data_IF_385103240160
#
_entry.id   IF_385103240160
#
_cell.length_a   1.000
_cell.length_b   1.000
_cell.length_c   1.000
_cell.angle_alpha   90.00
_cell.angle_beta   90.00
_cell.angle_gamma   90.00
#
_symmetry.space_group_name_H-M   'P 1'
#
loop_
_entity.id
_entity.type
_entity.pdbx_description
1 polymer ?
#
# COMPACT_ATOMS: atom_id res chain seq x y z
N UNK A 1 27.58 -31.76 16.27
CA UNK A 1 27.18 -30.65 14.72
C UNK A 1 25.73 -30.43 15.03
N UNK A 2 25.48 -29.36 15.79
CA UNK A 2 24.29 -29.23 15.64
C UNK A 2 23.33 -28.26 15.15
N UNK A 3 23.03 -28.51 13.59
CA UNK A 3 21.91 -27.53 12.87
C UNK A 3 21.37 -26.82 14.22
N UNK A 4 21.22 -25.61 13.81
CA UNK A 4 20.10 -24.59 13.95
C UNK A 4 19.42 -24.63 12.83
N UNK A 5 17.91 -25.00 13.37
CA UNK A 5 16.80 -24.70 12.36
C UNK A 5 16.54 -23.08 12.53
N UNK A 6 16.85 -22.50 11.16
CA UNK A 6 16.19 -21.47 10.88
C UNK A 6 15.19 -21.03 11.16
N UNK A 7 14.53 -19.80 11.89
CA UNK A 7 13.61 -18.79 12.33
C UNK A 7 12.80 -18.89 10.65
N UNK A 8 11.70 -19.70 10.52
CA UNK A 8 10.85 -19.70 9.28
C UNK A 8 9.80 -18.61 9.73
N UNK A 9 9.97 -17.46 9.22
CA UNK A 9 8.80 -16.32 9.67
C UNK A 9 7.29 -17.06 8.72
N UNK A 10 5.96 -16.88 9.34
CA UNK A 10 5.23 -17.56 9.01
C UNK A 10 4.14 -16.15 8.40
N UNK A 11 4.04 -16.49 6.98
CA UNK A 11 2.73 -15.70 6.51
C UNK A 11 1.63 -15.68 7.21
N UNK A 12 0.91 -14.04 7.76
CA UNK A 12 -0.13 -13.86 8.23
C UNK A 12 -1.39 -13.07 7.44
N UNK A 13 -2.44 -13.75 7.59
CA UNK A 13 -2.99 -12.56 6.84
C UNK A 13 -4.28 -12.62 8.16
N UNK A 14 -4.89 -11.16 8.61
CA UNK A 14 -5.16 -10.76 8.83
C UNK A 14 -7.01 -9.99 8.27
N UNK A 15 -7.70 -10.71 8.97
CA UNK A 15 -9.27 -10.63 8.28
C UNK A 15 -9.97 -9.60 9.28
N UNK A 16 -11.01 -9.12 8.74
CA UNK A 16 -12.24 -8.67 9.67
C UNK A 16 -12.98 -9.60 9.11
N UNK A 17 -14.17 -10.26 9.59
CA UNK A 17 -15.40 -10.86 9.96
C UNK A 17 -16.42 -10.33 10.78
N UNK A 18 -17.40 -10.51 10.08
CA UNK A 18 -18.46 -9.80 10.67
C UNK A 18 -19.43 -10.30 11.84
N UNK A 19 -18.70 -11.36 12.54
CA UNK A 19 -19.04 -12.06 13.71
C UNK A 19 -18.16 -12.19 14.94
N UNK A 20 -17.87 -10.60 15.07
CA UNK A 20 -17.33 -10.04 16.60
C UNK A 20 -16.13 -11.18 17.50
N UNK A 21 -15.32 -12.16 16.15
CA UNK A 21 -14.18 -12.59 16.59
C UNK A 21 -13.08 -12.25 15.55
N UNK A 22 -12.21 -12.26 16.31
CA UNK A 22 -10.80 -11.64 15.50
C UNK A 22 -10.22 -13.14 15.15
N UNK A 23 -10.66 -13.37 13.54
CA UNK A 23 -10.35 -14.43 13.60
C UNK A 23 -9.02 -14.00 12.18
N UNK A 24 -7.68 -14.74 13.17
CA UNK A 24 -6.70 -14.83 12.28
C UNK A 24 -6.55 -16.11 11.89
N UNK A 25 -5.68 -16.37 10.64
CA UNK A 25 -5.75 -17.27 9.74
C UNK A 25 -4.70 -17.52 9.72
N UNK A 26 -3.44 -18.38 10.56
CA UNK A 26 -2.24 -18.80 10.27
C UNK A 26 -2.31 -20.03 9.13
N UNK A 27 -1.56 -19.81 8.09
CA UNK A 27 -1.66 -20.74 6.35
C UNK A 27 -0.11 -21.56 6.89
N UNK A 28 -0.50 -22.39 7.78
CA UNK A 28 0.67 -23.43 8.22
C UNK A 28 0.11 -24.55 7.53
N UNK A 29 0.77 -25.44 6.79
CA UNK A 29 0.63 -26.99 6.12
C UNK A 29 0.48 -28.01 6.90
N UNK A 30 0.13 -27.81 7.79
CA UNK A 30 -0.44 -28.56 8.74
C UNK A 30 -1.37 -28.63 9.66
N UNK A 31 -2.60 -29.84 9.21
CA UNK A 31 -4.05 -30.09 9.93
C UNK A 31 -3.68 -30.48 11.14
N UNK A 32 -3.82 -30.18 12.49
CA UNK A 32 -4.56 -30.45 13.44
C UNK A 32 -5.78 -30.23 14.17
N UNK A 33 -6.90 -31.24 14.40
CA UNK A 33 -7.64 -31.36 14.93
C UNK A 33 -7.94 -30.56 16.34
N UNK A 34 -8.65 -29.82 16.50
CA UNK A 34 -8.90 -29.61 18.12
C UNK A 34 -10.21 -29.57 18.28
N UNK A 35 -10.48 -30.32 19.56
CA UNK A 35 -11.53 -31.05 20.57
C UNK A 35 -11.24 -29.84 21.55
N UNK A 36 -12.77 -29.66 22.59
CA UNK A 36 -13.43 -29.47 23.40
C UNK A 36 -12.96 -28.43 24.49
N UNK A 37 -13.91 -27.58 24.86
CA UNK A 37 -13.94 -26.82 26.32
C UNK A 37 -13.30 -25.89 26.83
N UNK A 38 -14.14 -24.79 27.55
CA UNK A 38 -13.91 -23.63 27.93
C UNK A 38 -13.01 -23.44 29.06
N UNK A 39 -12.70 -22.36 29.97
CA UNK A 39 -13.23 -20.87 30.32
C UNK A 39 -12.18 -20.06 31.09
N UNK A 40 -12.42 -18.68 31.30
CA UNK A 40 -12.54 -17.81 32.40
C UNK A 40 -11.26 -16.95 32.31
N UNK A 41 -11.36 -15.49 32.54
CA UNK A 41 -11.12 -14.58 33.35
C UNK A 41 -9.55 -14.07 33.65
N UNK A 42 -9.65 -12.71 33.12
CA UNK A 42 -8.73 -12.48 34.13
C UNK A 42 -8.52 -10.51 33.16
N UNK A 43 -9.03 -9.65 33.26
CA UNK A 43 -9.19 -8.80 34.23
C UNK A 43 -10.12 -7.15 34.64
N UNK A 44 -11.23 -7.28 35.30
CA UNK A 44 -11.57 -5.75 35.54
C UNK A 44 -11.85 -5.12 36.08
N UNK A 45 -11.72 -3.66 36.28
CA UNK A 45 -11.23 -2.97 37.49
C UNK A 45 -9.91 -1.89 37.39
N UNK A 46 -9.73 -1.04 37.03
CA UNK A 46 -10.06 0.15 37.77
C UNK A 46 -10.41 1.42 37.18
N UNK A 47 -11.18 2.25 37.58
CA UNK A 47 -11.91 3.57 36.79
C UNK A 47 -11.68 4.79 37.43
N UNK A 48 -11.05 5.69 36.93
CA UNK A 48 -11.36 6.99 37.23
C UNK A 48 -9.65 7.49 38.20
N UNK A 49 -9.37 8.22 37.02
CA UNK A 49 -8.62 9.80 37.65
C UNK A 49 -8.35 10.50 36.36
N UNK A 50 -8.76 12.02 35.70
CA UNK A 50 -8.98 12.89 36.60
C UNK A 50 -9.78 13.55 35.53
N UNK A 51 -10.95 14.46 35.89
CA UNK A 51 -11.23 15.90 35.14
C UNK A 51 -10.78 17.17 35.45
N UNK A 52 -10.87 17.91 35.27
CA UNK A 52 -10.38 19.34 35.31
C UNK A 52 -8.67 19.71 36.02
N UNK A 53 -8.25 20.92 35.32
CA UNK A 53 -8.06 21.60 35.23
C UNK A 53 -7.64 23.35 34.31
N UNK A 54 -8.04 24.50 34.65
CA UNK A 54 -7.58 25.57 33.41
C UNK A 54 -6.61 26.30 33.76
N UNK A 55 -5.82 26.86 32.85
CA UNK A 55 -5.54 28.33 32.86
C UNK A 55 -4.37 28.58 31.86
N UNK A 56 -3.97 29.31 31.13
CA UNK A 56 -3.54 30.03 31.23
C UNK A 56 -1.79 30.07 30.36
N UNK A 57 -1.44 30.49 28.97
CA UNK A 57 -0.55 31.68 28.21
C UNK A 57 0.80 31.64 29.23
N UNK A 58 1.93 31.59 28.10
CA UNK A 58 2.98 32.45 27.91
C UNK A 58 3.71 32.88 26.31
N UNK A 59 3.89 33.90 26.21
CA UNK A 59 4.45 34.63 24.84
C UNK A 59 5.94 34.37 24.49
N UNK A 60 6.27 34.56 23.21
CA UNK A 60 6.93 34.69 22.56
C UNK A 60 9.15 34.53 23.30
N UNK A 61 9.74 34.88 22.41
CA UNK A 61 11.53 35.36 22.02
C UNK A 61 11.73 34.25 21.10
N UNK A 62 11.89 34.74 19.50
CA UNK A 62 13.17 35.32 18.64
C UNK A 62 14.10 34.68 18.67
N UNK A 63 14.86 34.80 17.93
CA UNK A 63 16.07 35.00 16.97
C UNK A 63 16.61 33.80 16.11
N UNK A 64 16.24 33.69 14.64
CA UNK A 64 16.95 34.69 13.50
C UNK A 64 18.68 34.04 13.65
N UNK A 65 18.68 34.01 12.84
CA UNK A 65 20.26 33.64 12.78
C UNK A 65 20.38 33.05 11.29
N UNK A 66 20.43 33.81 10.27
CA UNK A 66 21.00 33.10 8.75
C UNK A 66 22.57 33.39 9.05
N UNK A 67 23.41 32.31 7.88
CA UNK A 67 24.55 32.87 7.00
C UNK A 67 24.69 31.86 6.36
N UNK A 68 24.12 31.67 4.93
CA UNK A 68 24.83 30.22 4.87
C UNK A 68 26.19 30.97 3.10
N UNK A 69 27.25 30.75 3.09
CA UNK A 69 27.98 31.87 1.80
C UNK A 69 28.59 30.08 1.48
N UNK A 70 27.68 30.25 0.02
CA UNK A 70 28.01 28.94 -0.96
C UNK A 70 28.95 30.29 -1.97
N UNK A 71 29.80 29.02 -2.32
CA UNK A 71 30.58 29.34 -3.94
C UNK A 71 30.04 28.53 -4.60
N UNK A 72 30.02 28.90 -6.39
CA UNK A 72 29.13 28.12 -7.15
C UNK A 72 30.17 26.83 -7.71
N UNK A 73 29.10 25.98 -8.39
CA UNK A 73 29.72 25.37 -9.09
C UNK A 73 29.31 24.64 -10.42
N UNK A 74 30.29 25.09 -11.78
CA UNK A 74 29.83 25.48 -13.22
C UNK A 74 29.05 24.05 -13.69
N UNK A 75 28.26 24.20 -14.55
CA UNK A 75 27.82 22.85 -15.20
C UNK A 75 29.13 22.79 -16.27
N UNK A 76 29.07 21.44 -16.95
CA UNK A 76 29.74 20.97 -18.30
C UNK A 76 28.69 19.59 -18.11
N UNK A 77 28.44 19.30 -19.82
CA UNK A 77 27.57 18.36 -20.37
C UNK A 77 28.89 17.02 -20.30
N UNK A 78 27.16 15.93 -19.91
CA UNK A 78 28.29 14.31 -20.75
C UNK A 78 27.19 13.41 -20.03
N UNK A 79 26.57 12.81 -20.75
CA UNK A 79 25.56 11.47 -21.02
C UNK A 79 26.72 10.34 -21.06
N UNK A 80 26.10 9.16 -19.89
CA UNK A 80 27.01 8.26 -19.25
C UNK A 80 26.38 6.84 -19.73
N UNK A 81 25.65 6.52 -20.62
CA UNK A 81 25.30 5.12 -20.82
C UNK A 81 26.38 4.54 -21.55
N UNK A 82 27.77 4.67 -20.97
CA UNK A 82 29.00 3.75 -21.40
C UNK A 82 30.07 3.87 -20.10
N UNK A 83 30.30 3.02 -19.33
CA UNK A 83 31.06 1.59 -19.91
C UNK A 83 31.40 0.77 -18.94
N UNK A 84 30.73 -0.44 -18.47
CA UNK A 84 31.31 -1.37 -17.66
C UNK A 84 32.55 -1.90 -17.89
N UNK A 85 33.33 -1.40 -17.14
CA UNK A 85 34.66 -2.44 -16.82
C UNK A 85 35.34 -2.91 -15.73
N UNK A 86 35.36 -4.32 -15.34
CA UNK A 86 35.75 -4.68 -13.97
C UNK A 86 37.34 -4.16 -13.84
N UNK A 87 36.87 -3.82 -12.86
CA UNK A 87 38.54 -3.80 -12.02
C UNK A 87 38.43 -4.30 -10.73
N UNK A 88 39.09 -5.46 -9.87
CA UNK A 88 39.57 -5.95 -8.84
C UNK A 88 39.74 -5.21 -7.76
N UNK A 89 38.97 -4.92 -6.65
CA UNK A 89 38.99 -4.51 -5.41
C UNK A 89 39.03 -5.68 -4.24
N UNK A 90 40.12 -5.54 -3.51
CA UNK A 90 40.80 -6.92 -2.48
C UNK A 90 39.53 -6.51 -1.41
N UNK A 91 39.05 -7.89 -0.73
CA UNK A 91 38.01 -8.49 -0.07
C UNK A 91 39.03 -7.92 0.97
N UNK A 92 38.40 -6.78 2.33
CA UNK A 92 38.90 -6.52 3.32
C UNK A 92 37.26 -6.97 4.21
N UNK A 93 37.31 -8.28 4.73
CA UNK A 93 36.30 -8.32 5.64
C UNK A 93 36.36 -7.02 6.80
N UNK A 94 35.76 -6.17 6.99
CA UNK A 94 35.44 -5.07 7.94
C UNK A 94 33.97 -5.28 7.83
N UNK A 95 33.28 -5.74 9.28
CA UNK A 95 32.00 -5.67 9.78
C UNK A 95 31.99 -3.95 9.54
N UNK A 96 31.46 -3.44 8.85
CA UNK A 96 30.75 -1.67 8.91
C UNK A 96 29.45 -1.79 9.68
N UNK A 97 29.82 -2.19 11.15
CA UNK A 97 28.46 -1.19 11.68
C UNK A 97 28.09 -0.20 10.83
N UNK A 98 26.92 -0.26 10.41
CA UNK A 98 25.80 0.27 9.57
C UNK A 98 24.94 1.10 11.03
N UNK A 99 25.77 2.35 11.80
CA UNK A 99 24.75 3.42 12.42
C UNK A 99 24.69 4.73 11.33
N UNK A 100 23.76 4.44 10.81
CA UNK A 100 23.15 5.95 10.39
C UNK A 100 21.72 5.98 10.49
N UNK A 101 21.49 6.20 11.84
CA UNK A 101 20.16 6.58 12.43
C UNK A 101 18.67 6.60 11.33
N UNK A 102 18.45 5.19 11.54
CA UNK A 102 17.47 4.49 10.90
C UNK A 102 16.09 4.33 11.34
N UNK A 103 14.87 4.88 10.81
CA UNK A 103 13.56 4.92 12.57
C UNK A 103 13.59 3.56 12.26
N UNK A 104 12.80 3.30 13.25
CA UNK A 104 11.99 1.79 13.20
C UNK A 104 10.41 1.93 12.40
N UNK A 105 10.04 2.21 11.71
CA UNK A 105 9.24 2.38 10.49
C UNK A 105 9.32 3.63 9.83
N UNK A 106 8.75 2.98 8.33
CA UNK A 106 8.74 4.14 7.11
C UNK A 106 7.60 3.50 7.04
N UNK A 107 6.26 4.52 6.92
CA UNK A 107 5.13 4.54 6.16
C UNK A 107 4.94 4.87 4.81
N UNK A 108 4.84 4.31 3.94
CA UNK A 108 4.40 4.61 2.61
C UNK A 108 2.61 4.34 1.81
N UNK A 109 2.89 5.75 2.00
CA UNK A 109 1.07 5.73 1.91
C UNK A 109 0.66 6.63 0.53
N UNK A 110 0.61 5.65 -0.15
CA UNK A 110 0.02 5.59 -1.98
C UNK A 110 -1.55 6.08 -2.18
N UNK A 111 -1.95 7.57 -1.97
CA UNK A 111 -3.72 7.73 -2.55
C UNK A 111 -3.60 7.83 -3.78
N UNK A 112 -3.95 7.01 -4.19
CA UNK A 112 -4.85 7.07 -5.59
C UNK A 112 -6.20 7.44 -5.24
N UNK A 113 -6.02 9.42 -5.54
CA UNK A 113 -7.25 9.92 -5.31
C UNK A 113 -8.13 10.77 -6.62
N UNK A 114 -7.60 10.47 -7.51
CA UNK A 114 -7.58 11.33 -8.85
C UNK A 114 -9.25 10.19 -9.65
N UNK A 115 -10.11 10.22 -8.39
CA UNK A 115 -11.50 9.62 -8.37
C UNK A 115 -12.54 10.04 -7.59
N UNK A 116 -13.90 9.82 -7.61
CA UNK A 116 -14.61 9.90 -6.13
C UNK A 116 -14.39 10.00 -4.68
N UNK A 117 -13.25 9.46 -4.47
CA UNK A 117 -13.25 9.31 -3.33
C UNK A 117 -12.20 10.79 -2.67
N UNK A 118 -11.43 11.07 -3.81
CA UNK A 118 -10.42 12.41 -3.50
C UNK A 118 -10.85 13.28 -2.49
N UNK A 119 -12.28 13.43 -2.35
CA UNK A 119 -12.80 14.19 -1.27
C UNK A 119 -12.28 13.54 0.00
N UNK A 120 -12.35 12.57 0.90
CA UNK A 120 -11.86 11.73 1.92
C UNK A 120 -10.38 12.44 2.18
N UNK A 121 -8.99 12.16 1.04
CA UNK A 121 -7.88 12.24 0.98
C UNK A 121 -7.35 13.36 2.37
N UNK A 122 -8.10 14.46 1.87
CA UNK A 122 -7.76 15.70 2.98
C UNK A 122 -7.74 15.23 4.13
N UNK A 123 -8.97 14.54 4.57
CA UNK A 123 -9.31 14.21 6.41
C UNK A 123 -8.08 13.34 6.54
N UNK A 124 -8.03 12.16 6.26
CA UNK A 124 -7.31 10.92 6.18
C UNK A 124 -5.26 11.75 6.26
N UNK A 125 -5.11 12.84 5.74
CA UNK A 125 -3.57 13.39 5.65
C UNK A 125 -3.39 14.27 6.59
N UNK A 126 -5.25 14.86 6.92
CA UNK A 126 -4.85 15.27 8.23
C UNK A 126 -4.89 14.54 9.69
N UNK A 127 -5.48 13.77 9.22
CA UNK A 127 -5.26 12.55 10.61
C UNK A 127 -3.91 11.96 10.74
N UNK A 128 -3.22 11.62 9.85
CA UNK A 128 -2.09 11.53 9.91
C UNK A 128 -0.87 12.12 10.41
N UNK A 129 -1.49 13.58 9.83
CA UNK A 129 -0.22 15.44 10.43
C UNK A 129 -0.83 14.93 12.04
N UNK A 130 -1.72 14.65 12.73
CA UNK A 130 -2.03 14.87 13.90
C UNK A 130 -0.74 14.02 14.61
N UNK A 131 -0.49 12.96 14.23
CA UNK A 131 0.60 12.36 14.78
C UNK A 131 2.19 12.81 14.46
N UNK A 132 1.91 12.73 12.92
CA UNK A 132 3.34 13.10 12.15
C UNK A 132 4.38 12.09 12.16
N UNK A 133 5.41 12.08 11.32
CA UNK A 133 6.61 11.83 11.45
C UNK A 133 7.29 12.07 12.56
N UNK A 134 8.12 11.30 13.31
CA UNK A 134 8.32 11.53 14.30
C UNK A 134 9.77 10.27 15.29
N UNK A 135 10.75 10.70 16.02
CA UNK A 135 11.68 9.87 16.21
C UNK A 135 11.74 8.35 15.60
N UNK A 136 10.19 7.74 16.09
CA UNK A 136 10.48 6.07 15.55
C UNK A 136 9.95 6.25 14.15
N UNK A 137 9.35 7.09 13.45
CA UNK A 137 8.29 6.46 12.30
C UNK A 137 8.62 7.71 11.32
N UNK A 138 8.58 7.23 9.91
CA UNK A 138 8.36 8.06 8.89
C UNK A 138 7.01 8.25 8.21
N UNK A 139 6.37 9.44 7.88
CA UNK A 139 5.18 9.52 7.19
C UNK A 139 5.62 10.16 5.74
N UNK A 140 5.27 8.95 4.84
CA UNK A 140 5.60 9.46 3.56
C UNK A 140 4.13 9.59 2.51
N UNK A 141 3.61 10.09 1.89
CA UNK A 141 1.96 10.35 0.88
C UNK A 141 2.76 10.19 -0.51
N UNK A 142 2.45 9.33 -1.23
CA UNK A 142 1.54 10.37 -2.62
C UNK A 142 0.38 9.96 -2.84
N UNK A 143 -0.07 11.63 -3.29
CA UNK A 143 -1.25 11.94 -3.28
C UNK A 143 -1.14 12.39 -5.03
N UNK A 144 -2.51 11.67 -5.53
CA UNK A 144 -2.22 11.59 -6.97
C UNK A 144 -3.79 12.18 -6.72
N UNK A 145 -4.43 13.34 -7.21
CA UNK A 145 -5.79 13.80 -7.58
C UNK A 145 -6.04 15.10 -8.26
N UNK A 146 -7.30 15.02 -8.60
CA UNK A 146 -7.73 15.92 -9.87
C UNK A 146 -8.53 17.35 -9.03
N UNK A 147 -8.09 18.31 -8.85
CA UNK A 147 -8.60 19.43 -8.71
C UNK A 147 -9.47 20.50 -9.48
N UNK A 148 -10.00 21.73 -9.12
CA UNK A 148 -10.64 22.36 -9.74
C UNK A 148 -10.10 22.25 -10.80
N UNK A 149 -11.15 22.51 -12.21
CA UNK A 149 -11.01 22.76 -13.56
C UNK A 149 -10.42 21.12 -13.94
N UNK A 150 -10.29 19.99 -13.90
CA UNK A 150 -9.86 18.75 -13.91
C UNK A 150 -8.52 18.82 -14.32
N UNK A 151 -7.72 19.73 -13.77
CA UNK A 151 -6.44 19.80 -13.60
C UNK A 151 -5.78 18.41 -12.83
N UNK A 152 -4.92 17.60 -13.02
CA UNK A 152 -4.57 16.07 -12.52
C UNK A 152 -3.21 16.82 -11.44
N UNK A 153 -2.94 16.49 -10.40
CA UNK A 153 -1.97 16.80 -9.80
C UNK A 153 -1.43 15.53 -9.16
N UNK A 154 -0.34 15.21 -8.85
CA UNK A 154 0.55 14.15 -8.27
C UNK A 154 1.31 14.96 -7.03
N UNK A 155 1.35 14.55 -5.60
CA UNK A 155 2.01 15.40 -4.72
C UNK A 155 3.08 14.36 -3.70
N UNK A 156 4.09 14.46 -3.47
CA UNK A 156 4.52 13.45 -2.58
C UNK A 156 4.68 14.54 -1.06
N UNK A 157 4.41 13.89 0.00
CA UNK A 157 4.50 14.48 1.17
C UNK A 157 5.38 13.97 2.29
N UNK A 158 6.25 14.64 2.70
CA UNK A 158 6.69 14.12 4.32
C UNK A 158 6.00 14.84 4.86
N UNK A 159 5.13 14.02 5.80
CA UNK A 159 4.05 14.90 6.77
C UNK A 159 4.52 14.75 8.41
N UNK A 160 4.64 15.62 8.67
CA UNK A 160 5.01 16.18 10.67
C UNK A 160 3.76 16.43 11.35
N UNK A 161 4.41 16.67 12.49
CA UNK A 161 3.24 16.92 13.44
C UNK A 161 2.24 18.26 13.39
N UNK A 162 1.48 18.58 12.90
CA UNK A 162 0.83 19.80 11.98
C UNK A 162 1.36 20.53 11.39
N UNK A 163 2.32 19.85 10.01
CA UNK A 163 2.97 20.38 9.42
C UNK A 163 3.46 19.91 7.83
N UNK A 164 2.93 19.97 6.74
CA UNK A 164 3.28 19.11 5.39
C UNK A 164 4.29 19.65 4.52
N UNK A 165 5.30 19.16 4.37
CA UNK A 165 6.51 19.31 3.33
C UNK A 165 6.35 18.72 1.67
N UNK A 166 6.08 19.48 0.98
CA UNK A 166 5.70 18.91 -0.57
C UNK A 166 7.18 18.80 -0.95
N UNK A 167 7.50 17.38 -1.14
CA UNK A 167 9.04 17.14 -1.71
C UNK A 167 9.34 17.27 -2.78
N UNK A 168 8.32 16.85 -3.98
CA UNK A 168 8.35 17.04 -5.28
C UNK A 168 7.86 18.54 -6.05
N UNK A 169 7.93 19.52 -5.05
CA UNK A 169 7.11 20.84 -5.41
C UNK A 169 7.94 21.55 -7.04
N UNK A 170 9.47 21.06 -6.97
CA UNK A 170 10.65 21.93 -8.17
C UNK A 170 10.49 20.74 -9.61
N UNK A 171 10.02 19.45 -9.06
CA UNK A 171 9.70 18.48 -10.49
C UNK A 171 8.63 18.59 -10.68
N UNK A 172 8.84 18.81 -12.02
CA UNK A 172 7.52 19.34 -12.77
C UNK A 172 7.38 17.80 -13.32
N UNK A 173 8.16 17.33 -14.22
CA UNK A 173 7.73 15.72 -14.31
C UNK A 173 7.25 14.39 -13.60
N UNK A 174 7.27 14.46 -12.40
CA UNK A 174 6.46 13.80 -10.92
C UNK A 174 5.32 14.23 -10.40
N UNK A 175 5.08 15.65 -11.35
CA UNK A 175 3.56 16.44 -10.84
C UNK A 175 1.97 15.54 -11.23
N UNK A 176 2.43 14.94 -12.57
CA UNK A 176 1.40 14.69 -12.92
C UNK A 176 1.52 13.26 -13.72
N UNK A 177 1.41 12.38 -12.57
CA UNK A 177 1.40 10.82 -12.94
C UNK A 177 0.41 10.05 -12.62
N UNK A 178 0.46 9.05 -13.45
CA UNK A 178 -0.77 7.84 -13.37
C UNK A 178 -0.50 6.91 -12.18
N UNK A 179 -1.91 7.51 -11.48
CA UNK A 179 -2.23 6.10 -10.24
C UNK A 179 -2.16 4.87 -10.36
N UNK A 180 -2.75 4.52 -11.83
CA UNK A 180 -2.80 3.31 -12.24
C UNK A 180 -2.25 2.42 -12.95
N UNK A 181 -0.53 3.56 -12.56
CA UNK A 181 0.10 2.77 -13.86
C UNK A 181 1.03 2.31 -12.69
N UNK A 182 1.94 0.68 -12.98
CA UNK A 182 2.82 0.03 -12.18
C UNK A 182 3.83 1.25 -12.00
N UNK A 183 4.52 1.74 -12.88
CA UNK A 183 5.79 2.88 -12.41
C UNK A 183 5.42 4.08 -12.23
N UNK A 184 4.18 4.29 -11.67
CA UNK A 184 4.00 5.72 -10.39
C UNK A 184 4.05 5.27 -8.92
N UNK A 185 3.64 3.97 -9.13
CA UNK A 185 3.86 3.50 -7.69
C UNK A 185 5.60 2.43 -7.73
N UNK A 186 6.06 2.10 -8.35
CA UNK A 186 7.49 1.52 -7.71
C UNK A 186 8.24 3.10 -7.98
N UNK A 187 8.16 4.15 -8.31
CA UNK A 187 9.19 5.30 -8.50
C UNK A 187 8.64 5.86 -7.10
N UNK A 188 7.51 5.69 -6.54
CA UNK A 188 7.16 5.98 -5.09
C UNK A 188 7.97 5.57 -4.14
N UNK A 189 8.03 4.24 -4.59
CA UNK A 189 8.54 3.60 -3.43
C UNK A 189 10.03 3.49 -3.39
N UNK A 190 10.70 3.69 -4.81
CA UNK A 190 12.15 4.20 -5.04
C UNK A 190 12.13 5.45 -4.13
N UNK A 191 11.66 6.43 -4.34
CA UNK A 191 12.20 7.87 -3.48
C UNK A 191 11.98 6.84 -1.99
N UNK A 192 10.39 6.67 -1.40
CA UNK A 192 10.25 6.45 -0.13
C UNK A 192 11.15 5.89 0.59
N UNK A 193 11.62 4.73 0.03
CA UNK A 193 12.86 3.80 0.66
C UNK A 193 14.44 4.18 0.34
N UNK A 194 14.67 5.05 -0.46
CA UNK A 194 15.75 5.59 -0.80
C UNK A 194 16.50 6.84 0.33
N UNK A 195 15.33 7.95 0.30
CA UNK A 195 15.16 8.57 0.64
C UNK A 195 14.98 9.01 2.63
N UNK A 196 14.11 7.74 3.01
CA UNK A 196 13.92 7.67 4.56
C UNK A 196 13.71 6.36 4.64
N UNK A 197 15.34 5.30 4.66
CA UNK A 197 15.73 4.54 5.17
C UNK A 197 14.97 4.31 6.46
N UNK A 198 14.28 2.45 6.85
CA UNK A 198 13.76 2.04 7.91
C UNK A 198 14.46 0.74 8.41
N UNK A 199 13.78 0.17 9.95
CA UNK A 199 13.99 -0.91 10.11
C UNK A 199 12.91 -1.91 9.34
N UNK A 200 11.68 -1.35 9.54
CA UNK A 200 10.35 -1.38 9.02
C UNK A 200 9.74 -1.07 8.02
N UNK A 201 9.04 -1.04 6.90
CA UNK A 201 8.31 -1.16 6.07
C UNK A 201 6.83 -1.11 5.75
N UNK A 202 6.07 -0.35 5.70
CA UNK A 202 4.86 -0.35 5.52
C UNK A 202 4.00 -0.09 4.36
N UNK A 203 3.82 -0.13 3.68
CA UNK A 203 2.86 -0.04 2.45
C UNK A 203 1.58 -0.17 1.80
N UNK A 204 1.16 1.26 2.03
CA UNK A 204 -0.74 1.49 2.08
C UNK A 204 -1.00 1.82 0.62
N UNK A 205 -1.83 0.96 0.02
CA UNK A 205 -2.95 1.45 -0.90
C UNK A 205 -4.21 1.83 -0.69
N UNK A 206 -4.21 2.69 -0.80
CA UNK A 206 -5.66 3.79 -0.48
C UNK A 206 -6.33 4.10 -1.85
N UNK A 207 -7.55 3.20 -2.28
CA UNK A 207 -8.95 3.91 -2.98
C UNK A 207 -9.86 2.75 -2.72
N UNK A 208 -10.60 2.55 -4.06
CA UNK A 208 -11.45 1.50 -4.57
C UNK A 208 -10.56 0.43 -4.62
N UNK A 209 -11.58 -0.56 -4.34
CA UNK A 209 -11.18 -2.09 -4.70
C UNK A 209 -12.07 -2.95 -5.02
N UNK A 210 -11.50 -4.32 -5.60
CA UNK A 210 -12.56 -5.30 -6.47
C UNK A 210 -11.76 -6.82 -5.69
N UNK A 211 -11.17 -6.54 -4.96
CA UNK A 211 -10.54 -8.07 -5.03
C UNK A 211 -10.02 -8.77 -6.21
N UNK A 212 -10.68 -10.19 -5.86
CA UNK A 212 -10.35 -10.98 -7.08
C UNK A 212 -10.87 -11.08 -8.28
N UNK A 213 -12.22 -10.50 -8.37
CA UNK A 213 -12.44 -9.98 -9.61
C UNK A 213 -11.77 -9.07 -10.73
N UNK A 214 -10.91 -10.21 -11.64
CA UNK A 214 -10.57 -10.23 -12.88
C UNK A 214 -10.38 -10.97 -13.52
N UNK A 215 -11.24 -10.64 -14.71
CA UNK A 215 -12.07 -11.30 -15.41
C UNK A 215 -12.49 -10.34 -17.12
N UNK A 216 -11.37 -11.72 -17.83
CA UNK A 216 -11.45 -11.53 -19.64
C UNK A 216 -11.34 -10.14 -20.02
N UNK A 217 -9.68 -10.02 -20.58
CA UNK A 217 -9.52 -9.79 -21.93
C UNK A 217 -10.93 -9.70 -22.99
N UNK A 218 -11.61 -8.67 -23.23
CA UNK A 218 -12.63 -8.78 -24.64
C UNK A 218 -11.07 -8.90 -25.73
N UNK A 219 -11.25 -10.27 -26.27
CA UNK A 219 -10.25 -10.87 -27.42
C UNK A 219 -11.31 -9.85 -28.75
N UNK A 220 -10.63 -8.92 -29.19
CA UNK A 220 -11.30 -8.28 -30.36
C UNK A 220 -11.56 -9.76 -31.07
N UNK A 221 -12.79 -9.55 -31.69
CA UNK A 221 -13.20 -11.18 -32.45
C UNK A 221 -12.54 -10.58 -33.61
N UNK A 222 -11.80 -11.39 -34.14
CA UNK A 222 -11.66 -11.57 -36.09
C UNK A 222 -12.66 -11.92 -36.56
N UNK A 223 -13.60 -11.57 -37.57
CA UNK A 223 -14.65 -11.81 -37.83
C UNK A 223 -14.66 -12.76 -38.63
N UNK A 224 -13.08 -13.53 -38.67
CA UNK A 224 -12.70 -15.02 -39.42
C UNK A 224 -13.05 -16.56 -38.70
N UNK A 225 -13.05 -16.01 -37.62
CA UNK A 225 -12.91 -16.78 -36.63
C UNK A 225 -14.63 -17.71 -36.35
N UNK A 226 -15.09 -17.37 -36.81
CA UNK A 226 -16.61 -17.26 -36.94
C UNK A 226 -16.93 -18.16 -37.74
N UNK A 227 -16.13 -18.45 -39.12
CA UNK A 227 -16.10 -19.25 -40.32
C UNK A 227 -15.05 -20.36 -39.88
N UNK A 228 -16.07 -21.71 -40.68
CA UNK A 228 -14.85 -22.95 -40.57
C UNK A 228 -14.87 -23.28 -41.84
N UNK A 229 -13.58 -23.52 -42.90
CA UNK A 229 -13.95 -24.01 -43.86
C UNK A 229 -14.41 -25.51 -43.85
N UNK A 230 -15.28 -25.43 -44.84
CA UNK A 230 -15.63 -27.38 -44.88
C UNK A 230 -15.42 -27.51 -46.73
N UNK A 231 -14.05 -28.42 -46.66
CA UNK A 231 -13.51 -29.31 -47.21
C UNK A 231 -14.18 -29.86 -48.06
N UNK A 232 -15.31 -30.32 -47.48
CA UNK A 232 -16.05 -31.19 -48.59
C UNK A 232 -16.98 -30.81 -49.11
N UNK A 233 -16.95 -29.40 -49.34
CA UNK A 233 -18.37 -28.30 -50.21
C UNK A 233 -16.93 -27.23 -50.51
N UNK A 234 -15.74 -27.24 -50.33
CA UNK A 234 -15.10 -26.26 -50.15
C UNK A 234 -15.21 -24.48 -50.26
N UNK A 235 -16.15 -24.22 -49.05
CA UNK A 235 -16.63 -23.22 -48.81
C UNK A 235 -16.59 -23.13 -47.34
N UNK A 236 -16.60 -21.42 -46.91
CA UNK A 236 -16.33 -21.00 -45.52
C UNK A 236 -18.13 -21.48 -45.28
N UNK A 237 -18.26 -21.69 -44.19
CA UNK A 237 -19.53 -22.00 -43.05
C UNK A 237 -19.75 -21.34 -41.99
N UNK A 238 -20.48 -20.68 -41.62
CA UNK A 238 -20.74 -19.92 -40.04
C UNK A 238 -20.83 -21.04 -39.20
N UNK A 239 -19.77 -21.09 -38.13
CA UNK A 239 -20.14 -22.30 -36.75
C UNK A 239 -21.16 -21.89 -35.80
N UNK A 240 -21.92 -21.89 -36.24
CA UNK A 240 -23.36 -22.15 -35.21
C UNK A 240 -23.44 -23.10 -33.77
N UNK A 241 -22.20 -23.83 -33.47
CA UNK A 241 -22.16 -24.42 -32.42
C UNK A 241 -21.32 -23.78 -31.38
N UNK A 242 -21.93 -22.06 -31.52
CA UNK A 242 -21.85 -21.37 -30.43
C UNK A 242 -23.00 -20.58 -30.25
N UNK A 243 -23.81 -21.13 -28.98
CA UNK A 243 -25.08 -20.36 -28.90
C UNK A 243 -24.51 -18.87 -29.18
N UNK A 244 -25.88 -18.23 -29.23
CA UNK A 244 -26.17 -16.49 -29.58
C UNK A 244 -25.67 -16.06 -28.50
N UNK A 245 -26.69 -16.49 -26.98
CA UNK A 245 -25.98 -16.07 -25.78
C UNK A 245 -24.78 -16.29 -24.81
N UNK A 246 -23.58 -16.95 -25.61
CA UNK A 246 -22.14 -17.48 -25.39
C UNK A 246 -21.68 -16.40 -26.29
N UNK A 247 -22.05 -15.99 -27.39
CA UNK A 247 -21.43 -15.08 -28.39
C UNK A 247 -22.10 -13.11 -27.59
N UNK A 248 -23.18 -13.37 -27.20
CA UNK A 248 -23.46 -12.23 -26.61
C UNK A 248 -22.86 -11.91 -25.14
N UNK A 249 -22.64 -13.04 -24.58
CA UNK A 249 -22.13 -12.86 -23.21
C UNK A 249 -20.13 -12.80 -23.15
N UNK A 250 -19.73 -12.80 -24.69
CA UNK A 250 -18.49 -12.47 -25.18
C UNK A 250 -17.99 -10.83 -25.38
N UNK A 251 -19.46 -10.33 -25.94
CA UNK A 251 -19.72 -9.23 -26.69
C UNK A 251 -20.46 -7.90 -25.75
N UNK A 252 -21.36 -8.37 -24.77
CA UNK A 252 -22.35 -7.41 -23.59
C UNK A 252 -21.76 -7.34 -22.20
N UNK A 253 -20.34 -7.74 -22.16
CA UNK A 253 -19.87 -7.55 -20.57
C UNK A 253 -19.59 -5.94 -20.72
N UNK A 254 -19.75 -5.23 -20.24
CA UNK A 254 -19.54 -4.09 -19.99
C UNK A 254 -17.69 -4.31 -18.65
N UNK A 255 -16.97 -3.74 -19.27
CA UNK A 255 -15.70 -3.30 -19.00
C UNK A 255 -16.07 -3.20 -17.03
N UNK A 256 -16.09 -4.54 -16.66
CA UNK A 256 -15.67 -4.36 -14.74
C UNK A 256 -14.43 -4.44 -14.68
N UNK A 257 -13.45 -2.76 -15.14
CA UNK A 257 -12.85 -2.03 -14.63
C UNK A 257 -12.06 -3.13 -13.07
N UNK A 258 -10.99 -3.64 -12.64
CA UNK A 258 -10.89 -4.69 -12.07
C UNK A 258 -9.58 -4.38 -11.46
N UNK A 259 -9.73 -4.49 -10.15
CA UNK A 259 -8.28 -3.86 -9.29
C UNK A 259 -8.06 -3.25 -8.15
N UNK A 260 -6.85 -2.43 -7.89
CA UNK A 260 -6.91 -1.03 -7.07
C UNK A 260 -6.38 0.19 -7.71
N UNK A 261 -6.50 1.00 -7.02
CA UNK A 261 -5.63 2.45 -7.75
C UNK A 261 -5.67 3.00 -8.73
N UNK A 262 -7.81 3.12 -8.82
CA UNK A 262 -7.68 3.43 -10.11
C UNK A 262 -7.60 5.44 -10.19
N UNK A 263 -7.48 5.52 -10.99
CA UNK A 263 -7.55 6.97 -12.03
C UNK A 263 -8.14 6.91 -13.24
N UNK A 264 -9.12 8.33 -12.56
CA UNK A 264 -10.68 8.47 -13.40
C UNK A 264 -9.73 9.68 -14.80
N UNK A 265 -9.49 10.42 -14.46
CA UNK A 265 -8.53 11.28 -15.89
C UNK A 265 -7.63 9.88 -17.12
N UNK A 266 -6.86 8.92 -16.60
CA UNK A 266 -6.67 8.11 -17.63
C UNK A 266 -7.27 7.16 -17.72
N UNK A 267 -8.29 6.76 -16.98
CA UNK A 267 -8.96 5.57 -17.00
C UNK A 267 -7.78 4.18 -16.47
N UNK A 268 -7.07 4.35 -16.26
CA UNK A 268 -6.03 3.42 -15.69
C UNK A 268 -6.40 3.05 -14.45
N UNK A 269 -5.82 1.53 -13.89
CA UNK A 269 -5.54 1.19 -12.35
C UNK A 269 -4.99 -0.17 -12.57
N UNK A 270 -4.50 -0.34 -11.31
CA UNK A 270 -3.86 -1.76 -10.98
C UNK A 270 -4.33 -3.26 -10.60
N UNK A 271 -4.38 -3.48 -12.10
CA UNK A 271 -5.16 -5.48 -11.49
C UNK A 271 -3.76 -6.25 -10.80
N UNK A 272 -4.36 -7.19 -11.15
CA UNK A 272 -3.76 -8.34 -9.84
C UNK A 272 -2.33 -8.77 -10.48
N UNK A 273 -2.29 -8.67 -11.92
CA UNK A 273 -0.68 -8.69 -12.23
C UNK A 273 -0.03 -8.05 -12.23
N UNK A 274 -0.50 -6.70 -12.85
CA UNK A 274 0.31 -5.65 -12.58
C UNK A 274 0.67 -5.10 -10.79
N UNK A 275 -0.35 -5.56 -9.99
CA UNK A 275 0.43 -5.50 -8.66
C UNK A 275 1.57 -6.17 -8.30
N UNK A 276 1.22 -7.66 -8.81
CA UNK A 276 2.31 -8.52 -8.37
C UNK A 276 3.42 -8.68 -9.22
N UNK A 277 3.79 -7.41 -10.30
CA UNK A 277 5.09 -7.19 -11.23
C UNK A 277 5.57 -6.02 -10.14
N UNK A 278 4.61 -4.80 -10.03
CA UNK A 278 4.99 -3.30 -9.43
C UNK A 278 5.92 -4.11 -8.14
N UNK A 279 5.12 -4.60 -7.07
CA UNK A 279 5.58 -5.52 -6.02
C UNK A 279 7.01 -6.49 -5.95
N UNK A 280 6.98 -7.22 -6.88
CA UNK A 280 8.43 -7.90 -6.95
C UNK A 280 9.55 -6.87 -7.88
N UNK A 281 9.16 -6.32 -8.70
CA UNK A 281 10.10 -5.11 -9.13
C UNK A 281 10.91 -4.25 -7.77
N UNK A 282 9.87 -3.93 -6.81
CA UNK A 282 10.60 -3.00 -5.80
C UNK A 282 10.71 -3.82 -4.56
N UNK A 283 10.68 -4.78 -4.55
CA UNK A 283 11.32 -6.21 -3.78
C UNK A 283 12.80 -6.08 -4.05
N UNK A 284 12.88 -6.70 -5.31
CA UNK A 284 13.93 -6.62 -6.04
C UNK A 284 15.00 -5.33 -5.90
N UNK A 285 14.52 -4.24 -6.04
CA UNK A 285 15.59 -3.32 -6.48
C UNK A 285 15.48 -2.48 -5.17
N UNK A 286 14.93 -2.85 -3.90
CA UNK A 286 14.73 -2.08 -2.88
C UNK A 286 15.18 -2.79 -1.51
N UNK A 287 14.97 -3.94 -1.60
CA UNK A 287 14.38 -4.71 -0.35
C UNK A 287 15.26 -5.82 -0.39
N UNK A 288 15.84 -5.86 -1.66
CA UNK A 288 16.79 -7.24 -1.75
C UNK A 288 15.83 -8.50 -2.04
N UNK A 289 16.36 -9.32 -1.00
CA UNK A 289 16.06 -10.84 -0.57
C UNK A 289 14.68 -10.85 0.85
N UNK A 290 14.53 -9.49 1.09
CA UNK A 290 13.27 -9.39 2.24
C UNK A 290 12.25 -9.10 1.68
N UNK A 291 11.06 -9.20 2.17
CA UNK A 291 9.86 -8.39 1.93
C UNK A 291 9.40 -6.95 2.71
N UNK A 292 8.20 -6.42 2.56
CA UNK A 292 7.50 -5.44 2.97
C UNK A 292 7.34 -6.17 4.52
N UNK A 293 7.34 -5.44 5.75
CA UNK A 293 6.63 -5.88 6.76
C UNK A 293 5.07 -6.19 7.36
N UNK A 294 4.45 -5.45 6.19
CA UNK A 294 3.33 -4.82 5.70
C UNK A 294 2.93 -4.41 4.83
N UNK A 295 1.89 -5.58 3.72
CA UNK A 295 1.22 -4.63 2.78
C UNK A 295 -0.41 -4.60 3.38
N UNK A 296 -1.30 -2.78 3.52
CA UNK A 296 -2.11 -2.38 3.49
C UNK A 296 -2.97 -2.44 2.49
N UNK A 297 -4.16 -2.64 2.23
CA UNK A 297 -5.44 -2.29 1.23
C UNK A 297 -6.27 -1.46 1.90
N UNK A 298 -6.40 0.02 2.35
CA UNK A 298 -7.35 0.55 2.31
C UNK A 298 -8.23 1.04 1.20
N UNK A 299 -9.02 0.04 0.88
CA UNK A 299 -10.13 -0.63 -0.13
C UNK A 299 -10.61 -1.49 -0.63
N UNK A 300 -11.81 -1.68 -1.01
CA UNK A 300 -13.09 -2.68 -0.89
C UNK A 300 -12.33 -3.99 -1.54
N UNK A 301 -13.09 -5.19 -0.33
CA UNK A 301 -12.74 -6.68 -1.22
C UNK A 301 -11.68 -6.78 -1.43
N UNK A 302 -10.53 -5.91 -0.50
CA UNK A 302 -8.85 -6.43 -1.19
C UNK A 302 -8.50 -8.04 0.15
N UNK A 303 -8.98 -8.53 0.79
CA UNK A 303 -9.43 -9.23 1.93
C UNK A 303 -9.38 -10.72 1.23
N UNK A 304 -9.08 -11.51 0.45
CA UNK A 304 -9.55 -12.37 -0.20
C UNK A 304 -7.60 -13.24 -0.56
N UNK A 305 -8.45 -14.24 -0.32
CA UNK A 305 -7.07 -15.98 -0.09
C UNK A 305 -6.28 -15.39 -2.13
N UNK A 306 -6.90 -15.33 -2.83
CA UNK A 306 -5.82 -15.06 -3.91
C UNK A 306 -5.38 -13.79 -4.10
N UNK A 307 -5.71 -12.58 -3.46
CA UNK A 307 -5.08 -11.39 -3.18
C UNK A 307 -4.12 -11.53 -2.49
N UNK A 308 -4.52 -12.33 -1.29
CA UNK A 308 -3.00 -12.66 -0.47
C UNK A 308 -2.30 -13.70 -0.94
N UNK A 309 -2.43 -14.85 -1.89
CA UNK A 309 -1.45 -15.54 -3.10
C UNK A 309 -0.68 -14.68 -3.39
N UNK A 310 -1.09 -13.41 -3.84
CA UNK A 310 -0.12 -12.60 -4.62
C UNK A 310 0.89 -11.70 -3.50
N UNK A 311 0.51 -11.03 -2.44
CA UNK A 311 0.61 -10.39 -1.38
C UNK A 311 1.60 -11.52 -0.37
N UNK A 312 1.62 -12.39 -0.39
CA UNK A 312 2.80 -13.53 0.10
C UNK A 312 4.23 -13.11 0.03
N UNK A 313 3.99 -13.56 -1.42
CA UNK A 313 5.64 -13.45 -2.17
C UNK A 313 6.01 -12.06 -1.63
N UNK A 314 5.57 -10.98 -1.24
CA UNK A 314 6.18 -9.69 -1.37
C UNK A 314 5.93 -9.12 -0.02
N UNK A 315 5.01 -9.46 0.82
CA UNK A 315 4.92 -9.01 2.14
C UNK A 315 5.02 -10.45 3.73
N UNK A 316 5.31 -9.94 4.79
CA UNK A 316 4.86 -11.10 5.64
C UNK A 316 3.74 -10.92 6.37
N UNK A 317 3.31 -9.56 6.42
CA UNK A 317 1.70 -9.31 6.93
C UNK A 317 1.03 -8.62 5.78
N UNK A 318 -0.36 -8.98 5.72
CA UNK A 318 -1.23 -8.07 5.04
C UNK A 318 -2.83 -7.93 5.74
N UNK A 319 -3.29 -6.48 5.50
CA UNK A 319 -4.21 -6.24 6.19
C UNK A 319 -5.21 -5.75 5.21
N UNK A 320 -6.60 -5.87 4.59
CA UNK A 320 -7.24 -5.35 4.36
C UNK A 320 -8.92 -6.15 4.57
N UNK A 321 -9.87 -5.45 3.93
CA UNK A 321 -11.23 -5.80 3.83
C UNK A 321 -11.65 -6.94 3.26
N UNK A 322 -12.66 -8.04 3.87
CA UNK A 322 -12.87 -8.69 3.21
C UNK A 322 -14.50 -8.16 2.27
N UNK A 323 -14.66 -7.23 2.84
CA UNK A 323 -16.12 -6.82 2.69
C UNK A 323 -15.90 -5.03 1.96
N UNK A 324 -17.49 -4.08 1.30
CA UNK A 324 -16.85 -2.53 1.09
C UNK A 324 -16.51 -1.90 2.29
N UNK A 325 -15.46 -1.14 2.02
CA UNK A 325 -15.28 0.23 3.00
C UNK A 325 -15.76 1.17 3.24
N UNK A 326 -15.93 1.74 3.99
CA UNK A 326 -16.55 3.54 4.37
C UNK A 326 -15.57 4.68 3.34
N UNK A 327 -16.04 5.33 2.79
CA UNK A 327 -15.26 5.80 1.53
C UNK A 327 -14.06 6.91 2.77
N UNK A 328 -14.27 7.07 3.78
CA UNK A 328 -13.53 7.67 5.09
C UNK A 328 -12.16 6.49 5.41
N UNK A 329 -12.54 5.08 4.62
CA UNK A 329 -11.01 4.67 4.64
C UNK A 329 -11.25 4.59 6.38
N UNK A 330 -9.81 3.70 6.65
CA UNK A 330 -8.91 3.83 8.01
C UNK A 330 -9.08 5.46 8.77
N UNK A 331 -9.49 4.86 10.19
CA UNK A 331 -8.72 6.26 11.10
C UNK A 331 -7.29 6.13 11.24
N UNK A 332 -6.95 7.07 10.27
CA UNK A 332 -4.98 7.43 10.69
C UNK A 332 -4.61 7.58 11.39
N UNK A 333 -5.42 8.51 12.27
CA UNK A 333 -5.10 9.25 13.55
C UNK A 333 -4.97 7.68 15.04
N UNK A 334 -6.04 7.13 15.08
CA UNK A 334 -6.37 5.90 15.65
C UNK A 334 -4.81 4.62 15.31
N UNK A 335 -4.92 4.67 14.00
CA UNK A 335 -3.69 3.52 13.59
C UNK A 335 -2.57 4.31 13.67
N UNK A 336 -2.42 5.25 14.39
CA UNK A 336 -0.90 5.84 14.35
C UNK A 336 -0.33 6.46 15.71
N UNK A 337 -1.69 6.82 16.23
CA UNK A 337 -1.23 6.89 17.72
C UNK A 337 -0.55 6.34 18.72
N UNK A 338 -0.45 5.02 18.37
CA UNK A 338 0.39 4.08 19.34
C UNK A 338 2.00 4.50 18.98
N UNK A 339 1.95 5.37 18.33
CA UNK A 339 3.89 5.52 18.14
C UNK A 339 4.41 6.94 18.37
N UNK A 340 2.86 7.45 19.64
CA UNK A 340 3.58 8.75 20.26
C UNK A 340 3.75 7.94 21.34
N UNK A 341 3.63 6.68 22.07
CA UNK A 341 4.13 6.15 23.12
C UNK A 341 5.03 4.80 22.99
N UNK A 342 5.01 4.14 22.33
CA UNK A 342 5.96 3.19 21.82
C UNK A 342 5.44 2.44 19.96
N UNK A 343 7.43 1.99 20.12
CA UNK A 343 7.17 1.91 18.93
C UNK A 343 6.28 0.10 18.83
N UNK A 344 5.29 -0.48 17.70
CA UNK A 344 5.36 -2.07 17.76
C UNK A 344 6.21 -2.99 17.15
N UNK A 345 6.02 -4.19 17.14
CA UNK A 345 6.90 -4.87 16.30
C UNK A 345 4.90 -4.98 15.00
N UNK A 346 6.10 -6.02 13.90
CA UNK A 346 5.16 -5.96 12.76
C UNK A 346 3.53 -6.58 13.21
N UNK A 347 3.83 -7.84 13.47
CA UNK A 347 2.10 -8.81 13.80
C UNK A 347 1.64 -7.49 14.82
N UNK A 348 1.98 -7.14 15.97
CA UNK A 348 1.15 -6.23 16.80
C UNK A 348 0.55 -5.02 16.28
N UNK A 349 1.51 -4.64 15.59
CA UNK A 349 0.89 -3.21 14.83
C UNK A 349 -0.50 -3.73 13.53
N UNK A 350 0.06 -4.96 13.13
CA UNK A 350 -1.08 -4.98 11.84
C UNK A 350 -2.68 -5.97 12.77
N UNK A 351 -2.55 -6.03 13.64
CA UNK A 351 -3.25 -6.36 15.08
C UNK A 351 -4.09 -5.10 15.83
N UNK A 352 -3.52 -4.04 16.07
CA UNK A 352 -3.60 -2.20 16.12
C UNK A 352 -4.44 -2.29 15.10
N UNK A 353 -3.98 -1.85 13.96
CA UNK A 353 -4.86 -1.44 12.62
C UNK A 353 -6.76 -2.40 12.49
N UNK A 354 -6.58 -3.28 12.96
CA UNK A 354 -7.56 -3.98 12.97
C UNK A 354 -8.38 -3.56 14.18
N UNK A 355 -7.98 -3.55 15.34
CA UNK A 355 -8.68 -2.95 16.66
C UNK A 355 -9.05 -1.47 15.90
N UNK A 356 -8.41 -0.20 15.35
CA UNK A 356 -8.66 0.83 15.26
C UNK A 356 -9.61 0.76 14.23
N UNK A 357 -9.48 -0.03 13.59
CA UNK A 357 -11.09 -0.23 12.69
C UNK A 357 -12.07 -0.29 13.12
N UNK A 358 -12.15 -1.60 13.72
CA UNK A 358 -13.04 -2.07 14.54
C UNK A 358 -13.30 -1.00 15.47
N UNK A 359 -12.90 0.09 16.46
CA UNK A 359 -13.47 0.78 17.20
C UNK A 359 -13.64 1.93 16.33
N UNK A 360 -13.77 2.08 14.95
CA UNK A 360 -14.07 3.16 14.36
C UNK A 360 -15.44 3.18 13.86
N UNK A 361 -15.97 2.01 13.83
CA UNK A 361 -16.96 1.59 12.69
C UNK A 361 -17.66 0.31 13.73
N UNK A 362 -17.26 0.10 14.36
CA UNK A 362 -18.46 -0.86 15.54
C UNK A 362 -19.65 0.05 15.93
N UNK A 363 -19.80 1.02 16.05
CA UNK A 363 -20.63 2.06 16.83
C UNK A 363 -21.49 2.64 15.44
N UNK A 364 -21.07 2.36 14.61
CA UNK A 364 -21.30 3.22 12.97
C UNK A 364 -22.55 2.50 12.46
N UNK A 365 -21.85 1.18 12.07
CA UNK A 365 -22.49 -0.01 11.28
C UNK A 365 -22.55 -1.43 12.24
N UNK A 366 -23.34 -2.18 11.83
CA UNK A 366 -23.72 -3.27 12.65
C UNK A 366 -23.45 -4.66 12.48
N UNK A 367 -22.33 -4.45 11.35
CA UNK A 367 -21.89 -5.85 10.64
C UNK A 367 -20.86 -6.35 11.09
#
# INVERSE_FOLDING_TARGET
MTMKRGNRRRFLLLFFATTGVLTYRILSRDFVQYDGNADCTVFDKIIQLSDNQKSDGFSSIISTYCHCDAPAVVVCDGDPYSTITENKINLVDQSVTRKTNTKDWTFLVYMAADNDLGRFATNNIKQMATVGSNAQINILIQLDISVSGGRKITRRYYVEKGHILHFNASDAQSQQMDSGSPKTLILFCIWAITEFPAEYYVLILWNHGTGILDLNKGRIINAIELFIFNTAINRFELNCNIGFFDFINVVNQKDEQRGICWDDSTGNYINNKVLDYALETIKNKLLGSNKFDIIELDACFMSMLEIANIIKKHAHIMVGSQEVELGTGWNYFLVLTSFDQQTLEPLDFGKHIVKAYQYTYHQITND
#
